data_IF_506542400038
#
_entry.id   IF_506542400038
#
_cell.length_a   1.000
_cell.length_b   1.000
_cell.length_c   1.000
_cell.angle_alpha   90.00
_cell.angle_beta   90.00
_cell.angle_gamma   90.00
#
_symmetry.space_group_name_H-M   'P 1'
#
loop_
_entity.id
_entity.type
_entity.pdbx_description
1 polymer ?
#
# COMPACT_ATOMS: atom_id res chain seq x y z
N UNK A 1 7.85 12.69 4.45
CA UNK A 1 8.72 12.48 3.98
C UNK A 1 10.02 13.04 3.78
N UNK A 2 9.80 12.73 2.33
CA UNK A 2 11.16 13.21 1.42
C UNK A 2 11.43 14.71 1.80
N UNK A 3 11.26 15.60 1.43
CA UNK A 3 11.51 17.25 1.68
C UNK A 3 12.09 17.36 2.55
N UNK A 4 11.32 17.08 3.81
CA UNK A 4 11.81 17.39 5.05
C UNK A 4 13.02 16.71 5.57
N UNK A 5 13.08 15.06 5.13
CA UNK A 5 14.74 14.53 5.77
C UNK A 5 15.61 14.57 4.41
N UNK A 6 15.33 14.60 2.85
CA UNK A 6 16.59 14.91 1.88
C UNK A 6 17.06 15.95 1.47
N UNK A 7 18.07 16.01 1.53
CA UNK A 7 18.71 17.28 0.70
C UNK A 7 19.75 16.88 -0.02
N UNK A 8 20.38 17.84 -1.27
CA UNK A 8 20.92 17.19 -2.37
C UNK A 8 22.24 16.74 -2.21
N UNK A 9 22.56 15.74 -3.05
CA UNK A 9 23.69 14.61 -2.55
C UNK A 9 23.74 13.48 -1.66
N UNK A 10 22.70 13.68 -1.01
CA UNK A 10 21.98 12.54 0.11
C UNK A 10 21.79 11.54 -0.43
N UNK A 11 22.46 10.21 -0.04
CA UNK A 11 22.02 8.72 -0.97
C UNK A 11 21.28 8.03 -0.34
N UNK A 12 20.53 7.57 -1.41
CA UNK A 12 19.07 6.91 -1.02
C UNK A 12 18.93 6.04 -1.63
N UNK A 13 18.52 4.58 -0.82
CA UNK A 13 18.16 3.18 -1.04
C UNK A 13 16.56 3.36 -1.38
N UNK A 14 16.03 2.47 -2.09
CA UNK A 14 14.88 2.08 -2.42
C UNK A 14 14.32 0.82 -3.40
N UNK A 15 14.03 -0.02 -3.36
CA UNK A 15 13.02 -0.89 -3.84
C UNK A 15 11.93 -0.55 -5.09
N UNK A 16 12.04 -0.44 -5.87
CA UNK A 16 11.11 -0.07 -7.25
C UNK A 16 10.88 -1.12 -8.03
N UNK A 17 8.94 -1.54 -7.94
CA UNK A 17 8.79 -2.41 -8.84
C UNK A 17 7.32 -2.36 -8.89
N UNK A 18 6.97 -0.54 -9.33
CA UNK A 18 5.63 -0.20 -9.73
C UNK A 18 5.82 1.23 -9.96
N UNK A 19 4.52 1.54 -9.93
CA UNK A 19 3.93 3.09 -10.48
C UNK A 19 4.40 3.80 -8.88
N UNK A 20 3.89 3.56 -8.02
CA UNK A 20 4.28 3.91 -6.71
C UNK A 20 5.59 4.11 -6.26
N UNK A 21 6.05 3.25 -6.29
CA UNK A 21 7.12 3.50 -5.95
C UNK A 21 8.42 3.81 -6.82
N UNK A 22 8.02 4.20 -8.28
CA UNK A 22 8.56 4.86 -9.48
C UNK A 22 8.78 6.15 -8.91
N UNK A 23 7.47 6.51 -8.49
CA UNK A 23 6.91 8.13 -8.34
C UNK A 23 7.94 8.34 -7.13
N UNK A 24 7.72 7.40 -6.11
CA UNK A 24 8.38 8.15 -4.53
C UNK A 24 10.02 7.91 -5.43
N UNK A 25 10.46 7.27 -5.81
CA UNK A 25 12.06 7.47 -6.41
C UNK A 25 12.23 8.64 -7.00
N UNK A 26 11.42 9.12 -8.20
CA UNK A 26 11.51 10.05 -8.67
C UNK A 26 11.22 11.25 -7.74
N UNK A 27 10.43 11.40 -6.57
CA UNK A 27 10.29 12.83 -5.96
C UNK A 27 11.77 12.53 -5.02
N UNK A 28 12.33 11.48 -4.98
CA UNK A 28 13.83 11.49 -4.20
C UNK A 28 14.59 11.96 -5.28
N UNK A 29 14.93 11.91 -6.52
CA UNK A 29 15.56 12.42 -7.27
C UNK A 29 15.37 13.90 -7.24
N UNK A 30 14.19 14.51 -7.34
CA UNK A 30 14.00 15.82 -7.45
C UNK A 30 14.02 16.63 -6.28
N UNK A 31 14.43 15.57 -5.24
CA UNK A 31 14.81 17.21 -4.22
C UNK A 31 16.54 17.00 -3.99
N UNK A 32 16.95 16.24 -4.89
CA UNK A 32 18.71 15.85 -5.16
C UNK A 32 19.58 14.65 -4.98
N UNK A 33 18.68 14.10 -3.77
CA UNK A 33 19.42 12.47 -3.63
C UNK A 33 19.88 11.84 -5.23
N UNK A 34 21.28 11.36 -4.73
CA UNK A 34 22.18 9.84 -5.39
C UNK A 34 20.97 8.63 -4.99
N UNK A 35 20.13 8.19 -5.57
CA UNK A 35 19.29 7.24 -5.94
C UNK A 35 19.39 6.13 -5.94
N UNK A 36 19.79 5.01 -5.55
CA UNK A 36 19.81 3.36 -5.44
C UNK A 36 18.53 2.89 -5.68
N UNK A 37 17.92 2.52 -7.04
CA UNK A 37 17.41 1.69 -6.96
C UNK A 37 17.24 0.72 -7.37
N UNK A 38 16.87 -0.41 -6.53
CA UNK A 38 17.02 -2.00 -6.13
C UNK A 38 15.62 -2.01 -7.34
N UNK A 39 15.59 -2.20 -8.88
CA UNK A 39 14.40 -2.53 -9.55
C UNK A 39 14.13 -4.00 -9.58
N UNK A 40 13.15 -4.27 -9.94
CA UNK A 40 12.31 -5.92 -10.00
C UNK A 40 11.36 -5.96 -11.31
N UNK A 41 11.26 -6.83 -11.80
CA UNK A 41 10.03 -7.04 -12.45
C UNK A 41 8.69 -7.05 -11.84
N UNK A 42 7.84 -6.10 -12.34
CA UNK A 42 6.28 -6.06 -11.90
C UNK A 42 5.82 -7.47 -11.71
N UNK A 43 5.55 -7.60 -9.95
CA UNK A 43 4.75 -8.72 -9.89
C UNK A 43 5.88 -9.09 -9.01
N UNK A 44 7.01 -8.66 -8.58
CA UNK A 44 7.70 -9.15 -7.54
C UNK A 44 8.55 -8.11 -6.89
N UNK A 45 8.78 -8.30 -5.41
CA UNK A 45 9.80 -7.74 -4.67
C UNK A 45 11.25 -7.39 -4.79
N UNK A 46 11.93 -6.84 -4.41
CA UNK A 46 13.27 -7.24 -4.41
C UNK A 46 13.58 -7.64 -3.24
N UNK A 47 14.19 -8.51 -3.27
CA UNK A 47 14.96 -9.44 -2.05
C UNK A 47 15.28 -8.77 -0.16
N UNK A 48 15.60 -9.56 0.86
CA UNK A 48 15.91 -8.93 1.61
C UNK A 48 17.52 -8.77 1.81
N UNK A 49 17.74 -9.96 0.99
CA UNK A 49 19.09 -9.94 0.44
C UNK A 49 19.57 -8.97 -0.59
N UNK A 50 19.00 -8.71 -1.55
CA UNK A 50 19.41 -7.69 -2.38
C UNK A 50 19.53 -6.24 -1.29
N UNK A 51 18.62 -5.87 -0.51
CA UNK A 51 18.55 -4.86 0.44
C UNK A 51 19.80 -4.79 1.20
N UNK A 52 20.51 -5.89 1.58
CA UNK A 52 21.39 -5.71 2.61
C UNK A 52 22.51 -5.86 1.44
N UNK A 53 22.50 -6.49 0.05
CA UNK A 53 23.87 -5.93 -0.08
C UNK A 53 24.21 -4.60 -1.08
N UNK A 54 22.75 -3.90 -1.33
CA UNK A 54 22.81 -2.21 -1.11
C UNK A 54 23.42 -2.07 -0.14
N UNK A 55 23.11 -2.03 1.03
CA UNK A 55 23.20 -1.19 2.05
C UNK A 55 24.79 -2.03 2.23
N UNK A 56 25.23 -2.88 2.09
CA UNK A 56 27.07 -3.46 2.35
C UNK A 56 28.23 -2.83 1.44
N UNK A 57 27.34 -2.39 -0.31
CA UNK A 57 28.00 -1.64 -0.89
C UNK A 57 27.92 -0.27 -0.49
N UNK A 58 27.30 0.43 -0.22
CA UNK A 58 26.71 1.92 0.21
C UNK A 58 26.82 2.39 1.43
N UNK A 59 27.97 2.28 2.41
CA UNK A 59 27.73 2.39 3.85
C UNK A 59 27.61 4.19 4.45
N UNK A 60 27.66 4.84 3.60
CA UNK A 60 27.04 6.45 3.80
C UNK A 60 25.90 6.68 3.14
N UNK A 61 24.77 5.76 3.41
CA UNK A 61 23.69 5.81 2.88
C UNK A 61 22.69 6.89 3.58
N UNK A 62 21.81 7.60 3.17
CA UNK A 62 21.09 8.66 3.94
C UNK A 62 19.91 8.03 4.76
N UNK A 63 19.24 7.21 3.97
CA UNK A 63 17.83 6.27 4.15
C UNK A 63 17.95 5.51 3.46
N UNK A 64 16.99 4.35 3.75
CA UNK A 64 15.97 3.84 3.08
C UNK A 64 15.08 3.90 2.72
N UNK A 65 14.14 4.20 2.07
CA UNK A 65 12.21 4.17 1.48
C UNK A 65 12.21 3.04 0.83
N UNK A 66 10.56 3.02 1.12
CA UNK A 66 10.08 1.74 0.64
C UNK A 66 8.44 2.50 0.01
N UNK A 67 7.82 1.52 -0.69
CA UNK A 67 6.62 1.68 -0.46
C UNK A 67 6.06 0.04 -0.31
N UNK A 68 5.69 -0.06 0.88
CA UNK A 68 5.07 -1.11 1.87
C UNK A 68 4.53 -1.88 0.85
N UNK A 69 3.34 -1.44 0.37
CA UNK A 69 2.08 -2.18 -0.51
C UNK A 69 2.34 -1.21 -1.67
N UNK A 70 2.92 -1.89 -2.88
CA UNK A 70 2.80 -1.34 -4.51
C UNK A 70 1.18 -1.86 -5.25
N UNK A 71 0.66 -1.06 -5.30
CA UNK A 71 -0.66 -1.14 -5.70
C UNK A 71 -1.30 -1.27 -7.01
N UNK A 72 0.10 -0.77 -7.90
CA UNK A 72 0.20 -0.93 -9.10
C UNK A 72 0.46 -2.79 -9.98
N UNK A 73 1.15 -3.44 -9.20
CA UNK A 73 1.50 -4.70 -9.19
C UNK A 73 0.61 -5.51 -7.60
N UNK A 74 -0.26 -4.98 -6.87
CA UNK A 74 -0.62 -5.94 -6.12
C UNK A 74 0.48 -6.76 -4.88
N UNK A 75 1.50 -6.11 -4.94
CA UNK A 75 2.42 -6.71 -4.31
C UNK A 75 3.04 -5.99 -3.01
N UNK A 76 3.61 -6.75 -1.85
CA UNK A 76 3.31 -6.48 -0.45
C UNK A 76 4.87 -6.72 -0.25
N UNK A 77 5.90 -5.75 0.78
CA UNK A 77 7.52 -6.14 1.20
C UNK A 77 7.13 -6.97 2.18
N UNK A 78 7.70 -8.01 2.58
CA UNK A 78 7.41 -8.83 3.92
C UNK A 78 8.68 -8.81 5.17
N UNK A 79 9.30 -8.30 4.41
CA UNK A 79 10.86 -8.27 5.64
C UNK A 79 10.97 -6.88 6.37
N UNK A 80 10.32 -6.15 5.94
CA UNK A 80 10.16 -4.70 6.77
C UNK A 80 10.80 -4.71 8.19
N UNK A 81 10.81 -6.02 8.96
CA UNK A 81 11.14 -6.14 10.39
C UNK A 81 12.38 -5.98 10.49
N UNK A 82 13.30 -7.18 9.27
CA UNK A 82 14.79 -7.34 9.29
C UNK A 82 15.48 -5.93 8.73
N UNK A 83 14.99 -4.84 8.41
CA UNK A 83 15.33 -3.38 7.81
C UNK A 83 16.29 -2.59 8.70
N UNK A 84 15.75 -2.69 9.88
CA UNK A 84 16.02 -1.80 11.36
C UNK A 84 17.59 -1.85 11.45
N UNK A 85 17.98 -3.58 11.48
CA UNK A 85 19.55 -4.08 11.21
C UNK A 85 20.45 -3.34 10.21
N UNK A 86 19.86 -2.86 8.80
CA UNK A 86 20.69 -2.21 7.94
C UNK A 86 20.55 -0.76 8.44
N UNK A 87 19.75 -0.21 8.60
CA UNK A 87 19.51 1.40 8.69
C UNK A 87 20.66 1.39 10.34
N UNK A 88 20.57 0.75 11.08
CA UNK A 88 21.20 0.93 12.48
C UNK A 88 22.88 1.26 12.26
N UNK A 89 22.94 0.28 11.25
CA UNK A 89 24.56 -0.18 11.34
C UNK A 89 25.04 0.85 10.38
N UNK A 90 24.25 1.47 9.53
CA UNK A 90 24.36 2.62 8.78
C UNK A 90 24.29 4.33 9.16
N UNK A 91 24.04 4.49 10.63
CA UNK A 91 22.78 5.32 10.97
C UNK A 91 22.08 5.94 9.78
N UNK A 92 21.45 5.47 8.98
CA UNK A 92 20.42 5.67 8.31
C UNK A 92 18.76 6.02 8.89
N UNK A 93 18.23 6.77 7.71
CA UNK A 93 16.46 6.83 8.38
C UNK A 93 15.62 5.59 7.70
N UNK A 94 14.86 5.23 8.21
CA UNK A 94 14.07 3.89 7.84
C UNK A 94 12.45 4.94 7.61
N UNK A 95 12.29 4.64 5.90
CA UNK A 95 10.69 5.76 5.76
C UNK A 95 10.16 4.56 4.66
N UNK A 96 8.90 4.86 5.74
CA UNK A 96 7.97 3.76 4.94
C UNK A 96 6.85 4.22 4.48
N UNK A 97 6.37 4.73 2.95
CA UNK A 97 5.24 4.48 2.78
C UNK A 97 4.41 3.34 2.82
N UNK A 98 3.34 3.47 4.03
CA UNK A 98 2.27 2.73 4.35
C UNK A 98 0.32 3.38 3.71
N UNK A 99 0.61 4.06 2.73
CA UNK A 99 -0.66 4.33 2.35
C UNK A 99 -1.53 3.63 1.88
N UNK A 100 -1.45 2.32 0.97
CA UNK A 100 -2.35 1.21 0.94
C UNK A 100 -2.66 0.30 1.87
N UNK A 101 -1.91 0.42 2.98
CA UNK A 101 -2.21 -0.85 3.75
C UNK A 101 -1.86 -0.87 5.36
N UNK A 102 -1.63 0.24 5.85
CA UNK A 102 -1.85 0.73 7.13
C UNK A 102 -3.18 1.25 7.92
N UNK A 103 -3.73 0.03 8.94
CA UNK A 103 -4.40 -0.25 9.15
C UNK A 103 -5.78 -1.16 8.51
N UNK A 104 -4.80 -2.13 7.79
CA UNK A 104 -5.28 -3.67 7.03
C UNK A 104 -4.02 -4.61 7.55
N UNK A 105 -2.89 -4.23 7.73
CA UNK A 105 -2.02 -5.02 7.92
C UNK A 105 -1.42 -4.58 9.17
N UNK A 106 -0.76 -5.83 9.71
CA UNK A 106 0.51 -4.84 11.02
C UNK A 106 1.31 -4.20 11.11
N UNK A 107 1.60 -2.83 11.44
CA UNK A 107 2.99 -1.93 11.59
C UNK A 107 3.31 -1.52 12.77
N UNK A 108 4.47 -2.65 13.19
CA UNK A 108 5.40 -1.61 14.39
C UNK A 108 6.37 -0.78 14.15
N UNK A 109 6.03 0.35 13.97
CA UNK A 109 6.48 0.94 13.98
C UNK A 109 7.96 1.35 15.03
N UNK A 110 7.50 1.21 15.92
CA UNK A 110 8.39 1.29 17.13
C UNK A 110 9.65 0.24 16.95
N UNK A 111 8.88 -1.06 16.76
CA UNK A 111 9.70 -2.42 16.93
C UNK A 111 10.97 -2.67 15.55
N UNK A 112 10.47 -2.04 14.68
CA UNK A 112 10.82 -2.01 13.74
C UNK A 112 11.61 -0.81 12.75
N UNK A 113 11.93 0.08 14.34
CA UNK A 113 12.85 1.21 14.04
C UNK A 113 12.16 2.01 12.85
N UNK A 114 11.36 2.02 12.82
CA UNK A 114 10.77 2.91 11.22
C UNK A 114 10.62 4.77 11.61
N UNK A 115 11.54 5.02 11.36
CA UNK A 115 11.42 6.85 11.73
C UNK A 115 10.54 7.98 11.03
N UNK A 116 9.94 7.23 9.54
CA UNK A 116 9.03 7.62 9.41
C UNK A 116 7.84 7.13 8.41
N UNK A 117 6.56 6.82 9.21
CA UNK A 117 5.76 5.99 8.37
C UNK A 117 4.71 6.75 7.68
N UNK A 118 3.98 6.93 7.09
CA UNK A 118 3.13 7.60 6.45
C UNK A 118 1.72 6.84 6.26
N UNK A 119 0.75 7.37 5.97
CA UNK A 119 -0.75 6.41 5.14
C UNK A 119 -1.42 7.29 4.48
N UNK A 120 -2.38 7.09 3.84
CA UNK A 120 -3.79 8.09 3.41
C UNK A 120 -5.12 7.59 4.04
N UNK A 121 -6.02 8.70 4.51
CA UNK A 121 -7.27 8.15 5.07
C UNK A 121 -8.33 7.43 4.01
N UNK A 122 -8.63 7.22 2.99
CA UNK A 122 -9.22 6.17 1.80
C UNK A 122 -8.63 5.29 1.33
N UNK A 123 -7.84 4.92 2.46
CA UNK A 123 -7.43 3.44 1.81
C UNK A 123 -8.14 2.31 2.95
N UNK A 124 -6.94 1.82 3.80
CA UNK A 124 -7.48 0.98 4.57
C UNK A 124 -8.39 1.45 6.21
N UNK A 125 -8.22 2.45 6.04
CA UNK A 125 -9.10 3.52 7.34
C UNK A 125 -10.68 3.16 6.48
N UNK A 126 -10.49 3.62 5.27
CA UNK A 126 -12.22 3.53 5.02
C UNK A 126 -12.65 5.11 5.21
N UNK A 127 -11.91 5.97 5.31
CA UNK A 127 -12.19 7.59 5.19
C UNK A 127 -12.50 8.41 4.04
N UNK A 128 -12.85 9.02 4.16
CA UNK A 128 -12.62 10.39 2.65
C UNK A 128 -11.35 10.96 1.94
N UNK A 129 -10.98 10.88 0.78
CA UNK A 129 -9.62 11.31 0.32
C UNK A 129 -9.25 12.73 1.36
N UNK A 130 -8.02 13.27 1.87
CA UNK A 130 -7.58 14.53 2.03
C UNK A 130 -7.08 14.75 3.19
N UNK A 131 -6.58 13.47 4.05
CA UNK A 131 -5.84 13.49 5.29
C UNK A 131 -5.06 12.42 5.15
N UNK A 132 -3.59 12.84 5.00
CA UNK A 132 -2.21 11.58 5.48
C UNK A 132 -1.72 11.91 6.84
N UNK A 133 -1.88 10.79 7.89
CA UNK A 133 -1.28 10.53 8.96
C UNK A 133 -0.27 10.21 8.59
N UNK A 134 0.73 10.94 9.68
CA UNK A 134 2.06 10.50 9.82
C UNK A 134 3.02 10.75 10.87
N UNK A 135 3.78 9.66 11.29
CA UNK A 135 4.37 9.50 12.33
C UNK A 135 5.87 9.35 12.05
N UNK A 136 6.13 10.27 13.15
CA UNK A 136 7.95 10.60 12.85
C UNK A 136 8.65 10.25 14.51
N UNK A 137 9.20 10.01 14.71
CA UNK A 137 10.06 9.06 15.98
C UNK A 137 10.72 10.58 16.28
N UNK A 138 11.58 10.82 17.46
CA UNK A 138 11.82 12.09 18.09
C UNK A 138 13.72 12.02 17.38
N UNK A 139 13.93 11.41 16.79
CA UNK A 139 15.43 11.50 16.26
C UNK A 139 15.08 12.40 14.87
N UNK A 140 14.26 11.79 14.05
CA UNK A 140 13.96 12.51 12.76
C UNK A 140 13.55 13.68 13.26
N UNK A 141 12.42 13.69 14.07
CA UNK A 141 11.65 15.26 14.51
C UNK A 141 13.22 16.13 14.89
N UNK A 142 13.58 16.03 15.64
CA UNK A 142 15.23 16.70 16.00
C UNK A 142 15.82 17.09 14.48
N UNK A 143 16.41 16.02 13.86
CA UNK A 143 16.70 16.39 12.48
C UNK A 143 16.31 17.53 11.83
N UNK A 144 14.54 17.13 11.48
CA UNK A 144 14.13 17.91 10.74
C UNK A 144 13.93 19.90 11.27
N UNK A 145 13.65 19.56 12.93
CA UNK A 145 13.81 20.65 13.44
C UNK A 145 14.95 21.72 13.15
N UNK A 146 16.37 20.99 13.29
CA UNK A 146 17.32 21.61 13.17
C UNK A 146 18.21 21.82 11.62
N UNK A 147 17.39 21.30 10.50
CA UNK A 147 17.56 21.24 9.08
C UNK A 147 16.02 21.32 8.32
N UNK A 148 15.33 22.66 8.79
CA UNK A 148 13.81 22.97 7.92
C UNK A 148 14.10 22.95 6.64
N UNK A 149 12.87 22.48 5.98
CA UNK A 149 12.79 22.38 4.58
C UNK A 149 12.49 23.73 3.97
N UNK A 150 12.69 24.16 2.69
CA UNK A 150 12.76 25.03 1.95
C UNK A 150 11.27 25.32 1.44
N UNK A 151 10.01 25.16 2.38
CA UNK A 151 8.54 25.34 1.90
C UNK A 151 7.53 25.86 3.24
N UNK A 152 6.36 26.48 2.80
CA UNK A 152 5.64 26.80 4.04
C UNK A 152 4.46 25.53 4.37
N UNK A 153 3.88 25.08 3.28
CA UNK A 153 2.90 24.01 3.24
C UNK A 153 3.27 22.29 3.84
N UNK A 154 4.41 22.27 3.20
CA UNK A 154 4.93 20.66 4.19
C UNK A 154 6.03 20.95 4.73
N UNK A 155 5.90 22.14 5.90
CA UNK A 155 7.25 21.48 6.59
C UNK A 155 6.61 21.33 8.12
N UNK A 156 7.41 20.16 8.17
CA UNK A 156 7.04 19.21 9.62
C UNK A 156 7.11 20.49 10.63
N UNK A 157 8.04 20.35 10.82
CA UNK A 157 9.28 21.74 12.10
C UNK A 157 7.79 22.25 12.76
N UNK A 158 7.26 23.58 11.45
CA UNK A 158 6.34 23.96 11.85
C UNK A 158 5.03 23.10 12.60
N UNK A 159 4.56 22.07 11.85
CA UNK A 159 3.23 21.06 12.86
C UNK A 159 3.58 21.21 14.09
N UNK A 160 4.96 20.54 14.34
CA UNK A 160 5.72 20.01 15.59
C UNK A 160 5.22 21.49 16.65
N UNK A 161 5.69 22.31 16.11
CA UNK A 161 5.49 23.84 17.04
C UNK A 161 4.72 24.43 16.90
N UNK A 162 3.31 24.65 16.24
CA UNK A 162 1.97 24.45 16.76
C UNK A 162 1.11 23.57 17.26
N UNK A 163 1.50 22.43 16.98
CA UNK A 163 0.94 20.81 18.04
C UNK A 163 1.46 21.52 19.16
N UNK A 164 2.71 21.48 19.43
CA UNK A 164 3.05 21.74 21.29
C UNK A 164 2.37 23.10 21.80
N UNK A 165 2.52 23.95 21.07
CA UNK A 165 2.25 25.47 21.52
C UNK A 165 0.67 25.64 21.53
N UNK A 166 -0.29 25.15 20.89
CA UNK A 166 -1.74 24.79 20.92
C UNK A 166 -2.32 23.60 20.69
N UNK A 167 -1.97 22.77 20.13
CA UNK A 167 -2.33 21.21 19.79
C UNK A 167 -3.31 21.53 18.03
N UNK A 168 -3.20 22.09 17.25
CA UNK A 168 -3.31 22.90 16.19
C UNK A 168 -2.62 22.78 14.75
N UNK A 169 -2.98 23.02 13.99
CA UNK A 169 -2.63 22.64 12.52
C UNK A 169 -2.19 24.22 12.04
N UNK A 170 -0.72 24.20 11.73
CA UNK A 170 -0.18 26.05 11.03
C UNK A 170 -1.17 26.47 10.28
N UNK A 171 -2.44 25.75 9.89
CA UNK A 171 -3.58 26.67 8.40
C UNK A 171 -4.92 25.53 9.13
N UNK A 172 -5.53 26.43 8.42
CA UNK A 172 -7.53 26.04 8.70
C UNK A 172 -7.32 24.35 8.18
N UNK A 173 -7.46 23.34 9.27
CA UNK A 173 -7.97 22.63 7.92
C UNK A 173 -9.06 22.36 7.80
N UNK A 174 -9.23 21.22 7.03
CA UNK A 174 -10.68 21.05 6.38
C UNK A 174 -11.63 19.69 7.59
N UNK A 175 -12.10 20.79 8.41
CA UNK A 175 -12.83 19.77 9.38
C UNK A 175 -13.69 19.12 9.08
N UNK A 176 -14.86 19.06 8.07
CA UNK A 176 -15.58 17.79 8.08
C UNK A 176 -14.66 16.54 7.82
N UNK A 177 -13.21 16.33 7.06
CA UNK A 177 -12.55 15.12 6.80
C UNK A 177 -12.06 14.95 7.88
N UNK A 178 -11.76 15.57 9.16
CA UNK A 178 -11.11 15.33 10.16
C UNK A 178 -12.11 14.78 10.99
N UNK A 179 -13.47 15.12 11.42
CA UNK A 179 -14.37 14.47 11.69
C UNK A 179 -14.85 12.99 11.17
N UNK A 180 -14.67 12.51 9.40
CA UNK A 180 -14.82 11.89 8.76
C UNK A 180 -13.80 10.62 9.18
N UNK A 181 -12.67 11.25 9.78
CA UNK A 181 -11.54 10.19 9.87
C UNK A 181 -11.24 10.36 10.92
N UNK A 182 -11.86 11.10 12.05
CA UNK A 182 -12.11 10.71 13.67
C UNK A 182 -13.03 9.16 13.89
N UNK A 183 -14.29 9.21 12.86
CA UNK A 183 -14.96 8.66 13.30
C UNK A 183 -14.51 6.74 12.65
N UNK A 184 -13.63 6.76 11.00
CA UNK A 184 -13.19 5.78 10.65
C UNK A 184 -12.13 5.16 11.51
N UNK A 185 -11.78 6.09 12.74
CA UNK A 185 -10.54 6.02 13.78
C UNK A 185 -11.40 4.75 15.03
N UNK A 186 -12.55 5.37 15.28
CA UNK A 186 -13.79 4.81 15.80
C UNK A 186 -14.07 3.47 16.06
N UNK A 187 -14.48 3.41 14.67
CA UNK A 187 -15.02 2.58 14.08
C UNK A 187 -13.62 1.09 14.36
N UNK A 188 -12.19 1.83 13.51
CA UNK A 188 -11.29 0.06 13.61
C UNK A 188 -11.44 -0.35 15.16
N UNK A 189 -11.09 0.80 16.71
CA UNK A 189 -10.96 1.08 18.05
C UNK A 189 -12.36 0.17 18.24
N UNK A 190 -13.57 -0.02 17.39
CA UNK A 190 -14.40 -0.53 17.98
C UNK A 190 -14.63 -1.97 17.31
N UNK A 191 -14.10 -2.44 16.40
CA UNK A 191 -13.88 -3.44 15.59
C UNK A 191 -12.79 -4.79 16.31
N UNK A 192 -11.47 -3.47 17.00
CA UNK A 192 -10.42 -4.10 17.28
C UNK A 192 -9.36 -4.35 16.11
N UNK A 193 -8.45 -3.53 16.34
CA UNK A 193 -6.83 -4.04 15.09
C UNK A 193 -6.25 -5.71 14.63
N UNK A 194 -6.79 -5.72 15.16
CA UNK A 194 -6.25 -7.31 15.60
C UNK A 194 -7.37 -8.00 14.21
N UNK A 195 -8.77 -8.05 14.97
CA UNK A 195 -9.48 -8.66 14.06
C UNK A 195 -9.78 -7.94 12.85
N UNK A 196 -9.55 -6.73 12.76
CA UNK A 196 -9.52 -5.80 11.22
C UNK A 196 -8.47 -6.49 10.48
N UNK A 197 -6.99 -6.70 10.91
CA UNK A 197 -6.33 -7.63 10.06
C UNK A 197 -6.42 -8.67 10.17
N UNK A 198 -7.07 -9.79 10.83
CA UNK A 198 -7.59 -10.92 10.34
C UNK A 198 -8.73 -11.02 9.15
N UNK A 199 -9.61 -10.04 9.19
CA UNK A 199 -10.04 -9.59 8.36
C UNK A 199 -9.94 -9.63 6.59
N UNK A 200 -8.79 -8.77 6.77
CA UNK A 200 -8.40 -8.04 5.69
C UNK A 200 -7.38 -9.40 5.33
N UNK A 201 -6.70 -9.97 5.84
CA UNK A 201 -6.59 -11.21 5.29
C UNK A 201 -6.98 -12.45 4.82
N UNK A 202 -8.28 -12.68 5.49
CA UNK A 202 -9.18 -13.89 5.23
C UNK A 202 -9.62 -13.46 4.24
N UNK A 203 -10.46 -11.82 3.98
CA UNK A 203 -11.11 -12.12 2.65
C UNK A 203 -10.20 -11.44 1.62
N UNK A 204 -8.79 -11.65 1.62
CA UNK A 204 -7.92 -11.77 0.59
C UNK A 204 -7.68 -12.95 -0.06
N UNK A 205 -7.25 -13.89 0.69
CA UNK A 205 -6.95 -15.58 0.57
C UNK A 205 -8.42 -15.98 0.08
N UNK A 206 -9.71 -15.41 0.40
CA UNK A 206 -11.17 -15.97 -0.52
C UNK A 206 -10.71 -15.36 -1.24
N UNK A 207 -10.58 -13.92 -1.97
CA UNK A 207 -11.08 -13.96 -3.18
C UNK A 207 -9.50 -14.32 -4.26
N UNK A 208 -8.35 -14.27 -3.93
CA UNK A 208 -7.43 -15.10 -4.81
C UNK A 208 -7.83 -16.47 -4.70
N UNK A 209 -8.26 -17.21 -3.46
CA UNK A 209 -8.73 -18.90 -3.76
C UNK A 209 -9.42 -18.81 -5.03
N UNK A 210 -10.71 -18.27 -4.34
CA UNK A 210 -11.77 -18.27 -5.15
C UNK A 210 -12.02 -17.82 -6.58
N UNK A 211 -10.93 -16.61 -6.98
CA UNK A 211 -11.11 -16.19 -8.75
C UNK A 211 -9.85 -17.45 -9.24
N UNK A 212 -8.96 -17.84 -8.61
CA UNK A 212 -8.00 -18.63 -9.09
C UNK A 212 -9.05 -20.17 -9.16
N UNK A 213 -9.48 -20.40 -8.47
CA UNK A 213 -10.66 -21.79 -8.91
C UNK A 213 -11.37 -21.15 -10.04
N UNK A 214 -12.03 -19.88 -10.31
CA UNK A 214 -12.71 -20.18 -11.85
C UNK A 214 -11.14 -19.50 -12.68
N UNK A 215 -10.30 -19.76 -12.82
CA UNK A 215 -9.32 -19.26 -13.68
C UNK A 215 -8.50 -19.02 -14.37
N UNK A 216 -8.93 -17.63 -12.94
CA UNK A 216 -7.68 -16.11 -13.14
C UNK A 216 -6.84 -16.37 -12.33
N UNK A 217 -5.50 -16.01 -12.45
CA UNK A 217 -4.16 -16.52 -11.88
C UNK A 217 -3.90 -15.27 -11.32
N UNK A 218 -3.28 -15.01 -10.50
CA UNK A 218 -2.42 -13.90 -9.41
C UNK A 218 -1.63 -13.55 -10.17
N UNK A 219 -1.50 -12.66 -10.03
CA UNK A 219 0.04 -11.49 -11.23
C UNK A 219 0.97 -11.21 -10.22
N UNK A 220 0.80 -10.86 -8.84
CA UNK A 220 2.02 -11.33 -8.12
C UNK A 220 2.92 -12.51 -7.80
N UNK A 221 3.91 -12.92 -7.65
CA UNK A 221 4.67 -13.78 -6.82
C UNK A 221 4.08 -14.21 -5.53
N UNK A 222 3.70 -15.75 -5.07
CA UNK A 222 3.27 -15.95 -3.84
C UNK A 222 3.26 -15.67 -2.28
N UNK A 223 4.87 -15.06 -2.64
CA UNK A 223 5.53 -14.19 -1.14
C UNK A 223 5.95 -12.99 -1.11
N UNK A 224 4.96 -12.88 -2.19
CA UNK A 224 5.14 -11.15 -2.68
C UNK A 224 3.43 -10.59 -2.73
N UNK A 225 2.45 -11.25 -2.55
CA UNK A 225 1.31 -11.19 -2.74
C UNK A 225 0.74 -9.95 -1.72
N UNK A 226 -0.12 -9.09 -2.08
CA UNK A 226 -0.91 -7.89 -1.42
C UNK A 226 -1.84 -8.36 -0.47
N UNK A 227 -1.69 -8.03 0.95
CA UNK A 227 -2.93 -8.35 1.59
C UNK A 227 -4.18 -7.22 1.43
N UNK A 228 -4.23 -6.86 0.46
CA UNK A 228 -5.36 -5.38 0.59
C UNK A 228 -5.23 -5.00 -0.53
N UNK A 229 -4.48 -5.28 -2.21
CA UNK A 229 -4.95 -5.61 -2.97
C UNK A 229 -5.05 -7.03 -4.07
N UNK A 230 -5.91 -7.22 -4.47
CA UNK A 230 -5.40 -8.18 -5.66
C UNK A 230 -5.64 -8.29 -6.95
N UNK A 231 -4.41 -8.26 -7.76
CA UNK A 231 -4.00 -8.53 -8.96
C UNK A 231 -3.92 -9.59 -9.60
N UNK A 232 -4.27 -9.82 -10.61
CA UNK A 232 -5.16 -11.10 -11.21
C UNK A 232 -5.01 -10.90 -12.73
N UNK A 233 -4.28 -11.60 -13.86
CA UNK A 233 -3.75 -12.10 -15.00
C UNK A 233 -5.62 -11.88 -15.71
N UNK A 234 -5.83 -10.93 -17.04
CA UNK A 234 -6.71 -11.60 -17.60
C UNK A 234 -6.86 -12.48 -18.19
N UNK A 235 -7.98 -13.15 -18.64
CA UNK A 235 -7.68 -14.74 -19.44
C UNK A 235 -7.04 -14.11 -20.47
N UNK A 236 -6.50 -15.48 -21.41
CA UNK A 236 -6.55 -14.56 -23.09
C UNK A 236 -7.62 -14.54 -23.72
N UNK A 237 -7.13 -13.37 -24.33
CA UNK A 237 -8.20 -12.77 -25.38
C UNK A 237 -9.22 -11.78 -24.88
N UNK A 238 -9.18 -11.37 -23.35
CA UNK A 238 -10.44 -10.79 -22.43
C UNK A 238 -10.31 -9.66 -22.56
N UNK A 239 -10.99 -8.57 -23.05
CA UNK A 239 -10.72 -6.89 -23.25
C UNK A 239 -11.18 -6.24 -21.92
N UNK A 240 -9.81 -6.12 -21.50
CA UNK A 240 -10.17 -5.14 -20.05
C UNK A 240 -11.25 -4.35 -20.32
N UNK A 241 -11.10 -3.21 -20.99
CA UNK A 241 -12.74 -2.09 -21.08
C UNK A 241 -13.99 -2.63 -21.04
N UNK A 242 -14.12 -3.80 -22.13
CA UNK A 242 -15.52 -4.94 -21.86
C UNK A 242 -15.83 -5.09 -20.74
N UNK A 243 -14.77 -5.70 -20.43
CA UNK A 243 -15.14 -6.57 -18.68
C UNK A 243 -15.32 -5.59 -17.73
N UNK A 244 -14.42 -4.76 -17.85
CA UNK A 244 -14.97 -3.54 -16.33
C UNK A 244 -15.76 -3.00 -16.53
N UNK A 245 -16.05 -2.61 -17.88
CA UNK A 245 -17.64 -2.00 -18.18
C UNK A 245 -18.86 -2.70 -17.65
N UNK A 246 -18.51 -4.09 -18.36
CA UNK A 246 -19.79 -4.58 -18.14
C UNK A 246 -19.74 -5.17 -16.64
N UNK A 247 -18.47 -5.29 -15.79
CA UNK A 247 -18.93 -5.62 -14.45
C UNK A 247 -19.62 -4.38 -13.88
N UNK A 248 -19.07 -3.37 -13.96
CA UNK A 248 -19.56 -1.82 -13.41
C UNK A 248 -21.16 -1.42 -13.91
N UNK A 249 -21.18 -1.74 -15.38
CA UNK A 249 -22.85 -1.85 -15.31
C UNK A 249 -23.99 -2.75 -15.09
N UNK A 250 -23.44 -4.04 -15.01
CA UNK A 250 -24.19 -4.76 -14.70
C UNK A 250 -24.39 -5.35 -13.62
N UNK A 251 -23.54 -5.41 -13.15
CA UNK A 251 -23.39 -5.31 -11.47
C UNK A 251 -23.32 -4.88 -10.19
N UNK A 252 -22.74 -3.18 -10.59
CA UNK A 252 -22.20 -2.43 -9.99
C UNK A 252 -20.91 -2.71 -8.70
N UNK A 253 -20.21 -3.72 -9.67
CA UNK A 253 -18.67 -3.83 -8.98
C UNK A 253 -17.80 -3.68 -9.92
N UNK A 254 -17.13 -2.40 -9.19
CA UNK A 254 -16.08 -1.22 -9.90
C UNK A 254 -14.52 -2.28 -9.02
N UNK A 255 -13.77 -2.59 -10.36
CA UNK A 255 -12.38 -3.19 -10.41
C UNK A 255 -11.54 -2.09 -10.93
N UNK A 256 -10.25 -2.35 -11.01
CA UNK A 256 -9.31 -1.33 -11.60
C UNK A 256 -8.37 -2.05 -11.99
N UNK A 257 -7.87 -1.19 -13.86
CA UNK A 257 -7.50 -1.94 -14.71
C UNK A 257 -5.90 -1.80 -14.36
N UNK A 258 -4.83 -2.43 -15.14
CA UNK A 258 -3.52 -2.05 -14.66
C UNK A 258 -2.95 -0.80 -15.20
N UNK A 259 -1.53 -0.10 -14.60
CA UNK A 259 -0.93 1.17 -14.41
C UNK A 259 0.44 0.80 -15.67
N UNK A 260 0.37 1.98 -16.68
CA UNK A 260 1.57 1.55 -17.19
C UNK A 260 1.62 0.86 -18.16
N UNK A 261 2.94 0.32 -18.25
CA UNK A 261 2.86 -1.42 -18.95
C UNK A 261 2.07 -2.65 -18.71
N UNK A 262 1.56 -2.57 -17.71
CA UNK A 262 0.18 -3.50 -17.18
C UNK A 262 -1.01 -3.21 -17.48
N UNK A 263 -1.40 -1.56 -18.05
CA UNK A 263 -2.63 -2.11 -19.43
C UNK A 263 -3.05 -2.79 -19.96
N UNK A 264 -4.18 -3.19 -19.91
CA UNK A 264 -4.42 -3.95 -20.55
C UNK A 264 -4.60 -5.95 -20.33
N UNK A 265 -3.69 -5.76 -19.72
CA UNK A 265 -2.67 -7.31 -19.03
C UNK A 265 -3.02 -8.04 -17.34
N UNK A 266 -3.59 -6.53 -16.65
CA UNK A 266 -4.12 -6.72 -14.94
C UNK A 266 -5.07 -5.98 -14.97
N UNK A 267 -6.55 -6.57 -13.85
CA UNK A 267 -7.68 -5.66 -13.47
C UNK A 267 -6.94 -6.15 -11.38
N UNK A 268 -7.60 -5.82 -10.96
CA UNK A 268 -6.95 -5.19 -9.33
C UNK A 268 -8.73 -4.80 -8.51
N UNK A 269 -8.85 -5.57 -7.54
CA UNK A 269 -9.98 -5.95 -6.53
C UNK A 269 -9.13 -5.03 -5.30
N UNK A 270 -9.74 -4.14 -4.91
CA UNK A 270 -9.68 -3.60 -3.83
C UNK A 270 -9.98 -4.62 -2.58
N UNK A 271 -9.21 -4.93 -1.59
CA UNK A 271 -9.75 -5.77 -0.21
C UNK A 271 -9.47 -4.88 0.95
N UNK A 272 -9.57 -3.98 1.07
CA UNK A 272 -9.35 -2.51 2.33
C UNK A 272 -10.47 -2.30 2.55
N UNK A 273 -10.59 -1.68 3.67
CA UNK A 273 -11.23 -1.02 4.87
C UNK A 273 -12.56 -1.92 5.19
N UNK A 274 -14.01 -1.63 4.90
CA UNK A 274 -14.78 -2.28 5.41
C UNK A 274 -15.21 -3.57 4.53
N UNK A 275 -14.40 -4.14 3.70
CA UNK A 275 -14.18 -5.41 3.21
C UNK A 275 -14.76 -6.52 4.03
N UNK A 276 -15.78 -7.14 3.88
CA UNK A 276 -16.61 -8.48 4.60
C UNK A 276 -17.06 -9.69 3.55
N UNK A 277 -17.49 -10.77 4.51
CA UNK A 277 -18.34 -12.15 3.16
C UNK A 277 -18.87 -11.50 2.01
N UNK A 278 -19.96 -10.64 1.91
CA UNK A 278 -20.65 -10.28 0.96
C UNK A 278 -19.76 -9.05 -0.01
N UNK A 279 -19.03 -8.57 0.47
CA UNK A 279 -17.93 -8.11 -0.65
C UNK A 279 -17.42 -9.19 -1.26
N UNK A 280 -17.03 -9.67 -0.41
CA UNK A 280 -15.84 -11.16 -1.88
C UNK A 280 -16.89 -11.45 -2.51
N UNK A 281 -18.27 -12.54 -2.03
CA UNK A 281 -18.72 -13.05 -2.65
C UNK A 281 -19.83 -12.78 -3.94
N UNK A 282 -20.03 -11.32 -3.48
CA UNK A 282 -20.24 -10.12 -4.28
C UNK A 282 -19.70 -9.98 -5.65
N UNK A 283 -17.90 -9.96 -4.97
CA UNK A 283 -16.95 -9.48 -6.53
C UNK A 283 -16.99 -11.30 -7.21
N UNK A 284 -16.48 -12.20 -6.56
CA UNK A 284 -16.23 -13.37 -7.24
C UNK A 284 -17.56 -13.72 -8.06
N UNK A 285 -18.88 -13.68 -7.64
CA UNK A 285 -19.96 -14.09 -8.45
C UNK A 285 -19.80 -12.84 -9.57
N UNK A 286 -20.12 -11.77 -9.35
CA UNK A 286 -19.99 -10.72 -10.66
C UNK A 286 -18.91 -10.90 -11.70
N UNK A 287 -17.84 -11.13 -11.11
CA UNK A 287 -16.67 -11.50 -12.30
C UNK A 287 -17.04 -13.03 -12.63
N UNK A 288 -17.62 -13.59 -12.18
CA UNK A 288 -17.68 -14.92 -13.03
C UNK A 288 -18.88 -14.69 -14.31
N UNK A 289 -19.67 -14.39 -13.50
CA UNK A 289 -21.19 -13.88 -14.95
C UNK A 289 -20.69 -12.86 -15.45
N UNK A 290 -20.04 -11.88 -15.40
CA UNK A 290 -18.90 -11.11 -16.41
C UNK A 290 -18.15 -12.16 -17.56
N UNK A 291 -17.93 -12.79 -17.13
CA UNK A 291 -16.74 -13.61 -17.94
C UNK A 291 -17.65 -14.51 -18.30
N UNK A 292 -18.56 -15.12 -18.14
CA UNK A 292 -19.76 -15.82 -18.76
C UNK A 292 -20.40 -15.41 -19.87
N UNK A 293 -20.84 -14.08 -19.87
CA UNK A 293 -21.77 -12.99 -20.75
C UNK A 293 -20.45 -12.86 -21.85
N UNK A 294 -19.12 -12.92 -21.29
CA UNK A 294 -18.54 -12.46 -22.50
C UNK A 294 -17.76 -13.97 -22.88
N UNK A 295 -18.16 -14.66 -22.97
CA UNK A 295 -18.46 -16.10 -23.97
C UNK A 295 -16.88 -17.06 -23.12
N UNK A 296 -16.64 -16.75 -21.60
CA UNK A 296 -15.54 -17.59 -21.15
C UNK A 296 -16.20 -18.32 -20.00
N UNK A 297 -16.35 -20.08 -20.43
CA UNK A 297 -16.46 -21.22 -19.73
C UNK A 297 -15.75 -20.85 -18.24
N UNK A 298 -16.29 -20.65 -17.28
CA UNK A 298 -15.86 -20.56 -15.71
C UNK A 298 -17.17 -21.62 -14.79
N UNK A 299 -16.45 -22.19 -14.09
CA UNK A 299 -16.99 -22.54 -12.78
C UNK A 299 -17.41 -21.41 -11.95
N UNK A 300 -18.40 -20.88 -11.88
CA UNK A 300 -18.95 -20.25 -10.59
C UNK A 300 -19.00 -20.47 -9.36
N UNK A 301 -19.43 -22.09 -9.38
CA UNK A 301 -19.87 -22.82 -8.10
C UNK A 301 -18.51 -22.90 -7.12
N UNK A 302 -17.69 -23.51 -8.13
CA UNK A 302 -16.39 -23.76 -7.51
C UNK A 302 -15.41 -22.08 -6.66
N UNK A 303 -15.68 -21.49 -7.77
CA UNK A 303 -14.60 -20.44 -7.01
C UNK A 303 -15.87 -19.63 -5.66
N UNK A 304 -17.47 -19.91 -5.48
CA UNK A 304 -17.78 -19.35 -4.54
C UNK A 304 -18.04 -20.32 -3.33
N UNK A 305 -18.03 -21.67 -3.64
CA UNK A 305 -17.85 -22.48 -2.32
C UNK A 305 -16.15 -22.78 -2.08
N UNK A 306 -15.04 -22.24 -2.43
CA UNK A 306 -13.67 -22.10 -2.27
C UNK A 306 -13.67 -20.45 -1.34
N UNK A 307 -14.24 -19.62 -1.62
CA UNK A 307 -14.37 -18.51 -0.97
C UNK A 307 -15.58 -18.63 0.13
N UNK A 308 -16.34 -19.46 0.05
CA UNK A 308 -17.28 -19.57 1.52
C UNK A 308 -16.54 -20.54 2.17
N UNK A 309 -15.88 -21.52 2.01
CA UNK A 309 -14.78 -21.89 2.93
C UNK A 309 -14.07 -21.55 3.39
N UNK A 310 -13.24 -20.13 3.01
CA UNK A 310 -12.15 -19.35 3.23
C UNK A 310 -12.73 -18.05 4.62
N UNK A 311 -13.56 -18.21 3.94
CA UNK A 311 -14.70 -17.01 5.13
C UNK A 311 -15.14 -17.72 6.35
N UNK A 312 -14.85 -18.87 6.13
CA UNK A 312 -15.71 -19.56 7.57
C UNK A 312 -15.08 -19.01 9.21
N UNK A 313 -14.25 -19.04 9.27
CA UNK A 313 -13.72 -18.12 10.47
C UNK A 313 -13.92 -16.38 10.30
N UNK A 314 -14.32 -15.96 9.73
CA UNK A 314 -15.23 -14.47 9.83
C UNK A 314 -16.46 -14.43 10.28
#
# INVERSE_FOLDING_TARGET
>A
GVVNLIKKGDKVIIPVNGEFSSRLSQMLEWAGASVIKLETQPGENASFETVKEAFDNNKDVKAFYCVWNETSTGTMINYLDRVKDLTSRNDSYYVVDGVSIVGGEELKVDKWGIDIAMTGSQKAFAAPPGISPIVVNERTKKYMIENPPHTMYFNLPRYFKYYEESKHTPFTPALPLLYAYREALNMILEEGLDNRIKRHRTCSDALYSGLSAIGLTPFAKDDSRSTVVIALNYLEGLEDKTFRNTLAQKFRVLVAGGFGNLKGKVFRIGCMGEVQRYHVMRTISSIASTLDLMGYNVDAKAGLKIAEEKLKDL
#
